data_IF_188436290102
#
_entry.id   IF_188436290102
#
_cell.length_a   1.000
_cell.length_b   1.000
_cell.length_c   1.000
_cell.angle_alpha   90.00
_cell.angle_beta   90.00
_cell.angle_gamma   90.00
#
_symmetry.space_group_name_H-M   'P 1'
#
loop_
_entity.id
_entity.type
_entity.pdbx_description
1 polymer ?
#
# COMPACT_ATOMS: atom_id res chain seq x y z
N UNK A 1 27.67 -24.33 44.83
CA UNK A 1 26.39 -24.41 44.86
C UNK A 1 25.99 -22.87 45.56
N UNK A 2 25.51 -22.19 45.07
CA UNK A 2 24.62 -21.03 45.34
C UNK A 2 23.29 -21.10 44.83
N UNK A 3 22.37 -21.19 45.43
CA UNK A 3 20.58 -21.26 44.68
C UNK A 3 20.38 -19.90 44.47
N UNK A 4 20.44 -19.06 43.23
CA UNK A 4 19.63 -18.36 42.68
C UNK A 4 18.53 -17.74 43.17
N UNK A 5 17.33 -17.15 44.19
CA UNK A 5 16.05 -16.89 44.55
C UNK A 5 15.51 -16.79 42.70
N UNK A 6 14.75 -17.10 42.31
CA UNK A 6 13.77 -16.49 40.85
C UNK A 6 12.85 -15.12 42.01
N UNK A 7 12.91 -13.88 41.21
CA UNK A 7 12.44 -13.12 41.20
C UNK A 7 10.93 -12.92 40.43
N UNK A 8 9.71 -12.21 41.18
CA UNK A 8 8.63 -12.35 40.30
C UNK A 8 8.09 -11.06 39.88
N UNK A 9 6.99 -10.94 38.72
CA UNK A 9 6.85 -10.61 38.28
C UNK A 9 6.41 -8.34 38.41
N UNK A 10 6.10 -8.57 39.92
CA UNK A 10 5.58 -7.54 40.15
C UNK A 10 7.08 -6.74 41.57
N UNK A 11 8.20 -7.37 41.23
CA UNK A 11 9.37 -6.40 41.57
C UNK A 11 10.13 -6.06 40.28
N UNK A 12 9.63 -6.79 39.22
CA UNK A 12 10.85 -6.09 37.89
C UNK A 12 10.24 -4.74 37.74
N UNK A 13 9.02 -4.90 38.18
CA UNK A 13 8.40 -3.39 37.89
C UNK A 13 8.37 -2.25 38.53
N UNK A 14 9.39 -2.29 39.05
CA UNK A 14 9.38 -0.83 40.47
C UNK A 14 11.09 0.01 39.96
N UNK A 15 11.70 -0.75 39.59
CA UNK A 15 12.80 -0.10 38.54
C UNK A 15 13.05 0.20 37.72
N UNK A 16 11.88 0.67 36.63
CA UNK A 16 12.17 1.69 35.58
C UNK A 16 10.81 2.50 35.77
N UNK A 17 11.00 3.83 35.69
CA UNK A 17 10.40 5.16 35.79
C UNK A 17 10.08 5.56 34.27
N UNK A 18 9.34 5.65 34.54
CA UNK A 18 7.91 6.10 33.35
C UNK A 18 8.65 6.67 32.19
N UNK A 19 9.36 6.14 30.96
CA UNK A 19 9.65 7.16 29.90
C UNK A 19 10.56 6.51 28.90
N UNK A 20 10.96 5.08 29.36
CA UNK A 20 11.33 3.95 28.21
C UNK A 20 10.93 2.64 27.42
N UNK A 21 10.84 2.55 25.97
CA UNK A 21 10.15 1.50 25.39
C UNK A 21 11.50 0.73 25.45
N UNK A 22 11.33 -0.22 25.85
CA UNK A 22 12.30 -1.41 25.64
C UNK A 22 12.05 -2.66 24.97
N UNK A 23 12.61 -2.31 23.51
CA UNK A 23 12.66 -4.05 22.26
C UNK A 23 13.54 -5.14 23.00
N UNK A 24 12.54 -5.92 23.16
CA UNK A 24 12.99 -7.35 23.61
C UNK A 24 12.76 -8.10 22.06
N UNK A 25 14.31 -8.71 21.83
CA UNK A 25 14.45 -10.09 20.98
C UNK A 25 14.68 -11.10 21.62
N UNK A 26 14.01 -12.20 21.43
CA UNK A 26 14.03 -13.43 21.65
C UNK A 26 14.99 -14.06 20.68
N UNK A 27 16.22 -14.27 20.87
CA UNK A 27 17.08 -15.39 20.33
C UNK A 27 17.26 -16.80 20.96
N UNK A 28 16.50 -17.75 19.84
CA UNK A 28 16.88 -19.08 20.39
C UNK A 28 18.16 -19.39 20.31
N UNK A 29 18.87 -18.87 20.81
CA UNK A 29 19.67 -19.77 21.13
C UNK A 29 21.02 -19.29 22.66
N UNK A 30 20.31 -18.45 23.17
CA UNK A 30 21.17 -18.03 24.42
C UNK A 30 20.65 -17.25 25.91
N UNK A 31 21.04 -18.06 27.07
CA UNK A 31 19.44 -17.41 28.26
C UNK A 31 20.71 -16.12 28.37
N UNK A 32 21.05 -15.13 27.27
CA UNK A 32 21.49 -13.53 27.90
C UNK A 32 20.50 -12.39 27.26
N UNK A 33 20.32 -11.51 28.11
CA UNK A 33 19.57 -9.81 27.68
C UNK A 33 20.47 -9.12 27.74
N UNK A 34 20.40 -8.41 26.32
CA UNK A 34 21.07 -7.54 27.45
C UNK A 34 20.13 -6.24 26.50
N UNK A 35 20.14 -5.13 27.32
CA UNK A 35 19.50 -3.73 26.73
C UNK A 35 20.40 -2.66 26.61
N UNK A 36 20.32 -2.10 25.62
CA UNK A 36 21.52 -0.79 25.14
C UNK A 36 20.26 0.35 25.07
N UNK A 37 20.17 1.13 25.94
CA UNK A 37 19.87 2.49 25.44
C UNK A 37 20.63 3.79 25.26
N UNK A 38 20.13 4.47 24.34
CA UNK A 38 20.85 5.84 23.87
C UNK A 38 19.53 7.26 23.69
N UNK A 39 19.51 8.01 24.31
CA UNK A 39 19.18 9.14 24.64
C UNK A 39 19.48 10.84 23.90
N UNK A 40 18.54 11.30 23.34
CA UNK A 40 18.87 12.54 22.97
C UNK A 40 17.61 13.56 22.99
N UNK A 41 17.75 14.78 23.32
CA UNK A 41 17.19 15.73 23.79
C UNK A 41 16.94 16.91 22.57
N UNK A 42 15.79 17.38 22.77
CA UNK A 42 15.92 19.14 22.64
C UNK A 42 15.10 19.62 20.67
N UNK A 43 13.88 20.36 21.42
CA UNK A 43 13.51 21.72 21.23
C UNK A 43 13.84 22.74 20.37
N UNK A 44 12.85 22.85 19.51
CA UNK A 44 13.05 24.65 19.07
C UNK A 44 11.79 24.92 18.33
N UNK A 45 11.13 25.66 18.94
CA UNK A 45 9.54 26.13 18.34
C UNK A 45 10.27 27.88 18.13
N UNK A 46 9.41 28.25 17.11
CA UNK A 46 9.39 29.96 16.51
C UNK A 46 7.74 30.26 16.19
N UNK A 47 7.82 31.16 16.37
CA UNK A 47 5.96 31.54 15.80
C UNK A 47 6.45 32.78 15.10
N UNK A 48 5.60 32.84 13.94
CA UNK A 48 4.46 34.57 13.52
C UNK A 48 5.55 35.43 12.96
N UNK A 49 5.03 35.98 11.86
CA UNK A 49 3.43 36.67 12.29
C UNK A 49 2.29 36.68 10.46
N UNK A 50 1.73 36.66 10.38
CA UNK A 50 0.46 37.03 9.95
C UNK A 50 0.18 37.95 9.27
N UNK A 51 -0.60 38.18 7.76
CA UNK A 51 -1.70 38.33 7.14
C UNK A 51 -1.96 38.90 5.72
N UNK A 52 -2.81 39.08 4.89
CA UNK A 52 -4.17 38.61 4.84
C UNK A 52 -4.32 38.54 3.37
N UNK A 53 -5.47 37.62 2.96
CA UNK A 53 -5.60 37.82 1.43
C UNK A 53 -6.62 38.23 0.71
N UNK A 54 -6.46 38.88 -0.17
CA UNK A 54 -7.11 39.74 -1.64
C UNK A 54 -7.86 38.99 -1.90
N UNK A 55 -9.18 39.52 -1.66
CA UNK A 55 -10.50 39.18 -2.79
C UNK A 55 -10.74 39.45 -4.22
N UNK A 56 -10.99 38.50 -4.92
CA UNK A 56 -11.23 38.99 -6.37
C UNK A 56 -12.14 37.94 -6.84
N UNK A 57 -13.64 38.21 -6.86
CA UNK A 57 -14.82 37.96 -7.40
C UNK A 57 -14.67 38.29 -9.00
N UNK A 58 -14.66 37.00 -9.66
CA UNK A 58 -14.92 37.38 -10.99
C UNK A 58 -15.81 36.48 -11.49
N UNK A 59 -17.19 36.82 -12.28
CA UNK A 59 -18.86 36.34 -12.36
C UNK A 59 -18.21 35.29 -13.50
N UNK A 60 -18.85 34.13 -13.36
CA UNK A 60 -19.19 32.95 -14.09
C UNK A 60 -20.77 33.64 -14.98
N UNK A 61 -20.14 33.81 -16.47
CA UNK A 61 -21.68 33.84 -17.35
C UNK A 61 -22.08 32.57 -18.07
N UNK A 62 -23.41 31.71 -17.49
CA UNK A 62 -23.94 30.90 -17.68
C UNK A 62 -24.70 31.23 -18.93
N UNK A 63 -24.45 30.33 -19.82
CA UNK A 63 -25.20 29.72 -21.21
C UNK A 63 -26.05 28.50 -21.03
N UNK A 64 -27.01 28.47 -21.76
CA UNK A 64 -28.09 27.65 -21.55
C UNK A 64 -28.04 26.63 -22.50
N UNK A 65 -27.27 25.15 -21.79
CA UNK A 65 -27.81 24.08 -22.86
C UNK A 65 -29.30 23.34 -23.11
N UNK A 66 -29.27 23.43 -24.68
CA UNK A 66 -30.68 22.45 -25.18
C UNK A 66 -30.20 21.14 -24.48
N UNK A 67 -31.96 21.08 -24.05
CA UNK A 67 -32.25 19.86 -24.19
C UNK A 67 -32.57 18.94 -25.12
N UNK A 68 -32.13 17.54 -24.92
CA UNK A 68 -32.34 16.66 -26.38
C UNK A 68 -32.36 15.08 -25.40
N UNK A 69 -33.51 14.74 -25.34
CA UNK A 69 -33.39 13.40 -25.05
C UNK A 69 -33.61 12.79 -26.34
N UNK A 70 -32.57 11.31 -25.78
CA UNK A 70 -32.85 10.31 -27.00
C UNK A 70 -33.96 9.55 -26.52
N UNK A 71 -34.38 9.11 -27.60
CA UNK A 71 -35.17 8.10 -27.38
C UNK A 71 -34.59 6.64 -27.27
N UNK A 72 -35.90 5.88 -26.36
CA UNK A 72 -34.91 4.17 -26.40
C UNK A 72 -35.41 3.62 -27.32
N UNK A 73 -34.45 3.12 -27.42
CA UNK A 73 -34.51 2.15 -28.53
C UNK A 73 -35.13 0.76 -28.10
N UNK A 74 -36.17 -0.16 -28.23
CA UNK A 74 -36.97 -1.17 -28.05
C UNK A 74 -36.47 -2.49 -28.21
N UNK A 75 -35.53 -2.94 -28.21
CA UNK A 75 -34.91 -3.73 -28.67
C UNK A 75 -34.82 -4.89 -27.52
N UNK A 76 -35.46 -6.06 -27.87
CA UNK A 76 -35.67 -7.25 -26.29
C UNK A 76 -34.13 -7.76 -26.25
N UNK A 77 -33.49 -8.38 -25.71
CA UNK A 77 -32.20 -8.97 -25.38
C UNK A 77 -32.05 -10.12 -26.31
N UNK A 78 -30.78 -10.21 -26.93
CA UNK A 78 -30.60 -11.44 -27.85
C UNK A 78 -30.68 -12.62 -27.08
N UNK A 79 -31.32 -13.39 -27.43
CA UNK A 79 -31.23 -14.95 -26.79
C UNK A 79 -30.05 -15.24 -26.39
N UNK A 80 -29.37 -15.85 -25.15
CA UNK A 80 -27.87 -16.39 -24.96
C UNK A 80 -28.05 -17.69 -25.37
N UNK A 81 -27.05 -17.83 -26.51
CA UNK A 81 -26.62 -19.94 -26.85
C UNK A 81 -25.97 -20.49 -25.88
N UNK A 82 -26.56 -21.98 -25.54
CA UNK A 82 -26.31 -22.53 -24.82
C UNK A 82 -24.66 -22.24 -25.11
N UNK A 83 -24.32 -22.45 -23.78
CA UNK A 83 -22.89 -22.66 -23.29
C UNK A 83 -22.15 -23.75 -23.86
N UNK A 84 -21.74 -24.36 -25.09
CA UNK A 84 -20.69 -24.95 -25.36
C UNK A 84 -19.64 -25.84 -24.05
N UNK A 85 -19.96 -26.91 -22.99
CA UNK A 85 -18.92 -27.54 -21.77
C UNK A 85 -17.83 -28.02 -22.31
N UNK A 86 -17.12 -28.46 -23.52
CA UNK A 86 -16.31 -28.79 -24.14
C UNK A 86 -15.34 -27.96 -23.99
N UNK A 87 -15.44 -26.75 -23.83
CA UNK A 87 -14.10 -25.65 -23.98
C UNK A 87 -13.36 -26.08 -22.52
N UNK A 88 -11.69 -26.46 -22.79
CA UNK A 88 -11.25 -26.50 -20.96
C UNK A 88 -11.03 -24.99 -20.71
N UNK A 89 -12.04 -24.63 -19.30
CA UNK A 89 -11.72 -23.03 -19.07
C UNK A 89 -10.58 -23.29 -18.39
N UNK A 90 -9.74 -22.18 -19.34
CA UNK A 90 -8.57 -21.54 -19.20
C UNK A 90 -8.07 -21.74 -17.52
N UNK A 91 -7.35 -21.82 -17.20
CA UNK A 91 -6.71 -22.06 -15.92
C UNK A 91 -6.67 -20.73 -15.73
N UNK A 92 -7.21 -20.78 -14.91
CA UNK A 92 -6.91 -19.15 -14.37
C UNK A 92 -5.60 -18.83 -13.43
N UNK A 93 -4.52 -18.66 -13.69
CA UNK A 93 -3.60 -18.26 -13.24
C UNK A 93 -3.49 -17.52 -12.05
N UNK A 94 -4.42 -17.85 -11.20
CA UNK A 94 -4.03 -17.10 -9.61
C UNK A 94 -3.05 -16.74 -9.30
N UNK A 95 -3.21 -15.10 -8.74
CA UNK A 95 -1.77 -14.32 -8.48
C UNK A 95 -1.77 -15.07 -6.72
N UNK A 96 -0.59 -15.54 -6.58
CA UNK A 96 -0.31 -15.64 -5.03
C UNK A 96 0.03 -14.17 -4.67
N UNK A 97 -0.30 -14.07 -3.34
CA UNK A 97 0.18 -12.62 -2.39
C UNK A 97 0.97 -12.59 -1.40
N UNK A 98 2.40 -12.50 -1.54
CA UNK A 98 3.21 -12.55 -0.11
C UNK A 98 3.52 -11.20 0.72
N UNK A 99 2.78 -11.05 1.49
CA UNK A 99 3.55 -9.77 2.50
C UNK A 99 5.00 -9.71 2.89
N UNK A 100 5.71 -8.55 2.89
CA UNK A 100 6.75 -8.70 3.57
C UNK A 100 6.93 -7.09 4.45
N UNK A 101 7.25 -7.20 5.50
CA UNK A 101 7.56 -6.78 6.47
C UNK A 101 8.81 -6.00 6.32
N UNK A 102 9.15 -4.85 5.52
CA UNK A 102 10.29 -4.43 5.22
C UNK A 102 10.59 -2.80 5.71
N UNK A 103 11.03 -2.93 6.76
CA UNK A 103 10.53 -2.28 8.23
C UNK A 103 9.77 -1.65 9.17
N UNK A 104 9.20 -0.43 8.77
CA UNK A 104 7.92 0.48 8.93
C UNK A 104 6.59 -0.03 8.79
N UNK A 105 6.88 -0.35 6.89
CA UNK A 105 5.66 -0.35 6.48
C UNK A 105 6.27 -2.28 4.88
N UNK A 106 4.47 -2.58 4.08
CA UNK A 106 4.73 -3.65 3.99
C UNK A 106 5.25 -3.38 2.62
N UNK A 107 5.65 -4.49 1.98
CA UNK A 107 5.85 -4.77 0.81
C UNK A 107 5.46 -6.04 0.37
N UNK A 108 4.84 -5.92 -1.08
CA UNK A 108 4.24 -7.75 -1.55
C UNK A 108 5.27 -8.30 -3.05
N UNK A 109 5.15 -9.63 -2.87
CA UNK A 109 5.66 -10.31 -3.71
C UNK A 109 4.41 -10.97 -4.63
N UNK A 110 3.94 -10.43 -5.92
CA UNK A 110 2.93 -11.14 -6.28
C UNK A 110 3.75 -11.83 -7.12
N UNK A 111 2.81 -13.18 -7.70
CA UNK A 111 3.55 -14.44 -8.33
C UNK A 111 2.28 -14.68 -8.99
N UNK A 112 2.71 -15.22 -10.30
CA UNK A 112 1.78 -15.61 -11.19
C UNK A 112 2.67 -16.50 -12.34
N UNK A 113 2.50 -18.00 -12.06
CA UNK A 113 2.99 -18.56 -12.65
C UNK A 113 4.49 -18.22 -12.09
N UNK A 114 5.54 -18.51 -13.14
CA UNK A 114 6.59 -18.02 -13.26
C UNK A 114 7.42 -16.03 -13.28
N UNK A 115 6.22 -15.49 -13.45
CA UNK A 115 5.92 -14.28 -13.20
C UNK A 115 5.80 -13.26 -12.37
N UNK A 116 6.88 -12.45 -11.60
CA UNK A 116 6.71 -11.75 -10.66
C UNK A 116 6.32 -10.42 -10.19
N UNK A 117 5.17 -9.78 -9.97
CA UNK A 117 5.70 -8.70 -9.78
C UNK A 117 5.93 -7.79 -8.38
N UNK A 118 6.65 -7.52 -8.06
CA UNK A 118 6.34 -6.10 -6.44
C UNK A 118 5.93 -5.39 -6.61
N UNK A 119 5.21 -5.30 -5.22
CA UNK A 119 4.37 -3.78 -4.52
C UNK A 119 5.08 -3.00 -3.76
N UNK A 120 5.98 -1.88 -4.00
CA UNK A 120 6.57 -1.09 -3.39
C UNK A 120 7.72 -1.91 -2.79
N UNK A 121 8.51 -1.49 -2.22
CA UNK A 121 10.13 -1.69 -2.06
C UNK A 121 10.63 -1.34 -0.51
N UNK A 122 9.89 -1.10 0.54
CA UNK A 122 10.01 -1.11 1.53
C UNK A 122 10.77 0.56 2.16
N UNK A 123 11.76 0.38 3.33
CA UNK A 123 12.81 1.15 3.85
C UNK A 123 14.30 0.51 2.95
N UNK A 124 15.05 1.74 2.64
CA UNK A 124 16.45 1.07 2.20
C UNK A 124 17.04 0.20 2.92
N UNK A 125 18.01 -0.83 2.42
CA UNK A 125 18.51 -1.93 3.06
C UNK A 125 17.48 -3.07 3.00
N UNK A 126 16.56 -3.63 2.34
CA UNK A 126 15.85 -4.65 2.87
C UNK A 126 15.71 -5.66 1.35
N UNK A 127 16.26 -5.24 -0.03
CA UNK A 127 16.59 -6.19 -1.08
C UNK A 127 17.01 -7.94 -0.50
N UNK A 128 17.83 -8.07 1.00
CA UNK A 128 17.78 -9.34 0.86
C UNK A 128 16.29 -10.04 1.12
N UNK A 129 15.56 -9.18 1.86
CA UNK A 129 14.09 -9.74 2.07
C UNK A 129 13.26 -10.46 1.02
N UNK A 130 13.33 -9.58 0.11
CA UNK A 130 13.17 -9.83 -1.66
C UNK A 130 13.60 -11.09 -1.65
N UNK A 131 15.01 -11.50 -1.78
CA UNK A 131 15.67 -12.43 -2.24
C UNK A 131 15.50 -13.31 -1.91
N UNK A 132 15.27 -14.02 -0.28
CA UNK A 132 14.99 -14.68 0.64
C UNK A 132 13.55 -15.45 0.09
N UNK A 133 12.18 -14.01 -0.23
CA UNK A 133 10.68 -14.57 -0.45
C UNK A 133 10.75 -15.13 -2.05
N UNK A 134 11.89 -14.57 -2.69
CA UNK A 134 11.76 -15.35 -3.94
C UNK A 134 12.28 -16.48 -3.92
N UNK A 135 13.37 -17.09 -3.01
CA UNK A 135 13.90 -18.10 -2.71
C UNK A 135 13.29 -19.50 -2.36
N UNK A 136 12.11 -19.05 -1.35
CA UNK A 136 11.48 -19.96 -0.39
C UNK A 136 10.13 -20.16 -1.69
N UNK A 137 9.73 -19.08 -3.29
CA UNK A 137 8.87 -19.79 -3.63
C UNK A 137 9.60 -20.56 -5.14
N UNK A 138 11.15 -20.42 -5.28
CA UNK A 138 11.86 -21.14 -5.91
C UNK A 138 11.61 -20.47 -6.92
N UNK A 139 12.05 -19.32 -7.24
CA UNK A 139 12.02 -18.39 -8.01
C UNK A 139 13.62 -17.21 -7.84
N UNK A 140 13.61 -16.63 -8.78
CA UNK A 140 14.73 -15.84 -8.93
C UNK A 140 14.68 -14.51 -9.61
N UNK A 141 15.31 -13.48 -9.27
CA UNK A 141 15.58 -12.10 -9.82
C UNK A 141 15.35 -12.12 -10.98
N UNK A 142 15.46 -13.10 -11.99
CA UNK A 142 15.41 -13.00 -13.43
C UNK A 142 13.59 -13.20 -13.74
N UNK A 143 12.81 -13.55 -12.58
CA UNK A 143 11.14 -14.11 -12.86
C UNK A 143 10.81 -12.26 -12.65
N UNK A 144 11.33 -11.24 -11.71
CA UNK A 144 10.75 -10.00 -11.38
C UNK A 144 10.42 -9.09 -12.90
N UNK A 145 9.56 -8.88 -13.46
CA UNK A 145 9.03 -8.18 -14.38
C UNK A 145 8.71 -6.87 -14.55
N UNK A 146 8.09 -7.05 -13.13
CA UNK A 146 7.35 -5.60 -12.55
C UNK A 146 7.60 -5.04 -11.22
N UNK A 147 8.09 -3.78 -11.06
CA UNK A 147 8.12 -3.19 -9.80
C UNK A 147 7.03 -2.10 -9.40
N UNK A 148 5.80 -2.25 -8.77
CA UNK A 148 4.74 -1.15 -9.03
C UNK A 148 4.92 -0.61 -7.50
N UNK A 149 5.17 0.92 -7.85
CA UNK A 149 5.11 1.68 -6.70
C UNK A 149 4.56 2.53 -6.18
N UNK A 150 3.12 2.19 -4.96
CA UNK A 150 2.09 3.01 -4.48
C UNK A 150 2.61 4.38 -4.54
N UNK A 151 3.31 4.97 -4.08
CA UNK A 151 4.10 6.12 -3.94
C UNK A 151 5.11 6.44 -3.37
N UNK A 152 5.52 7.91 -3.39
CA UNK A 152 6.95 8.45 -3.55
C UNK A 152 7.78 8.20 -2.22
N UNK A 153 6.39 8.17 -1.26
CA UNK A 153 7.46 7.98 0.34
C UNK A 153 8.61 7.19 0.42
N UNK A 154 9.52 7.54 1.36
CA UNK A 154 11.00 7.09 1.42
C UNK A 154 10.69 5.51 2.31
N UNK A 155 9.88 4.98 2.84
CA UNK A 155 9.24 3.55 3.14
C UNK A 155 9.07 2.80 2.42
N UNK A 156 8.19 3.62 1.00
CA UNK A 156 7.62 2.58 -0.15
C UNK A 156 8.84 2.41 -0.92
N UNK A 157 9.65 3.25 -1.27
CA UNK A 157 10.51 3.21 -2.76
C UNK A 157 12.16 3.04 -2.00
N UNK A 158 12.22 3.10 -0.61
CA UNK A 158 13.32 2.93 -0.42
C UNK A 158 14.55 2.08 -0.73
N UNK A 159 14.40 0.47 -0.39
CA UNK A 159 15.32 -0.51 -1.65
C UNK A 159 15.06 -0.53 -2.91
N UNK A 160 14.52 0.45 -3.47
CA UNK A 160 14.22 0.84 -5.18
C UNK A 160 15.72 0.68 -5.71
N UNK A 161 16.82 1.15 -5.34
CA UNK A 161 18.17 1.49 -5.90
C UNK A 161 18.86 -0.07 -6.33
N UNK A 162 18.67 -0.66 -5.12
CA UNK A 162 19.10 -2.10 -4.67
C UNK A 162 18.62 -3.13 -5.48
N UNK A 163 17.16 -3.20 -5.72
CA UNK A 163 16.39 -3.84 -6.13
C UNK A 163 16.33 -3.80 -7.56
N UNK A 164 16.96 -2.56 -8.02
CA UNK A 164 17.08 -2.56 -9.78
C UNK A 164 18.33 -3.09 -10.26
N UNK A 165 19.69 -3.21 -9.48
CA UNK A 165 20.54 -4.03 -9.50
C UNK A 165 20.28 -5.77 -9.61
N UNK A 166 19.69 -6.42 -9.06
CA UNK A 166 19.02 -7.61 -9.20
C UNK A 166 18.49 -7.78 -9.99
N UNK A 167 16.50 -7.13 -10.21
CA UNK A 167 15.73 -7.10 -10.87
C UNK A 167 16.03 -6.48 -12.42
N UNK A 168 17.13 -7.05 -12.72
CA UNK A 168 17.24 -6.44 -14.10
C UNK A 168 16.73 -6.14 -15.60
N UNK A 169 15.23 -7.12 -15.06
CA UNK A 169 14.50 -7.45 -16.91
C UNK A 169 13.45 -6.79 -16.36
N UNK A 170 12.92 -6.26 -15.09
CA UNK A 170 11.57 -5.80 -13.96
C UNK A 170 11.59 -4.00 -15.26
N UNK A 171 10.47 -3.78 -14.92
CA UNK A 171 9.58 -2.21 -15.58
C UNK A 171 9.47 -1.61 -14.08
N UNK A 172 9.53 -0.60 -14.51
CA UNK A 172 9.17 0.04 -12.80
C UNK A 172 8.27 0.94 -12.98
N UNK A 173 6.76 0.85 -12.20
CA UNK A 173 6.00 1.68 -12.31
C UNK A 173 5.52 2.46 -11.34
N UNK A 174 4.89 3.64 -11.64
CA UNK A 174 4.19 4.80 -10.28
C UNK A 174 3.14 5.75 -11.10
N UNK A 175 2.42 6.29 -10.48
CA UNK A 175 1.66 7.18 -10.99
C UNK A 175 2.65 8.57 -10.96
N UNK A 176 1.90 9.25 -12.18
CA UNK A 176 2.90 10.19 -13.15
C UNK A 176 3.34 11.67 -12.12
N UNK A 177 2.14 11.60 -11.38
CA UNK A 177 2.34 12.82 -10.43
C UNK A 177 3.80 12.75 -9.39
N UNK A 178 4.29 11.75 -9.35
CA UNK A 178 5.18 11.00 -8.20
C UNK A 178 6.33 10.70 -8.67
N UNK A 179 6.46 10.31 -9.69
CA UNK A 179 7.97 9.94 -10.56
C UNK A 179 8.89 10.79 -10.13
N UNK A 180 8.38 12.54 -10.51
CA UNK A 180 9.68 13.13 -10.02
C UNK A 180 10.43 13.15 -9.13
N UNK A 181 10.27 12.47 -7.84
CA UNK A 181 10.11 12.48 -6.43
C UNK A 181 10.95 11.07 -6.31
N UNK A 182 10.68 10.36 -7.41
CA UNK A 182 11.27 9.20 -7.03
C UNK A 182 13.17 9.17 -7.59
N UNK A 183 13.56 8.95 -6.76
CA UNK A 183 15.28 8.33 -7.30
C UNK A 183 15.38 7.16 -8.02
N UNK A 184 15.02 7.46 -9.07
CA UNK A 184 15.67 6.11 -9.50
C UNK A 184 16.91 5.63 -10.43
N UNK A 185 17.76 4.97 -10.95
CA UNK A 185 18.58 4.83 -11.97
C UNK A 185 17.92 4.42 -12.96
N UNK A 186 16.69 4.19 -13.69
CA UNK A 186 16.68 3.29 -14.73
C UNK A 186 14.86 4.10 -14.91
N UNK A 187 14.39 4.48 -16.38
CA UNK A 187 13.51 4.78 -16.21
C UNK A 187 12.28 4.57 -15.81
N UNK A 188 10.96 5.36 -15.08
CA UNK A 188 9.80 5.08 -14.50
C UNK A 188 8.67 5.12 -15.69
N UNK A 189 7.97 3.87 -15.48
CA UNK A 189 6.23 4.12 -16.52
C UNK A 189 5.39 4.76 -15.69
N UNK A 190 5.01 5.86 -16.54
CA UNK A 190 3.80 6.44 -15.80
C UNK A 190 2.62 5.63 -16.01
N UNK A 191 2.18 5.05 -14.83
CA UNK A 191 0.49 4.97 -14.57
C UNK A 191 -0.51 5.54 -14.97
N UNK A 192 -1.70 4.99 -15.15
CA UNK A 192 -2.67 6.52 -15.38
C UNK A 192 -3.80 5.24 -14.46
N UNK A 193 -5.08 6.26 -13.59
CA UNK A 193 -6.11 5.59 -13.15
C UNK A 193 -6.64 4.75 -14.02
N UNK A 194 -7.21 3.17 -13.42
CA UNK A 194 -7.87 2.38 -14.24
C UNK A 194 -7.01 1.16 -15.48
N UNK A 195 -5.81 1.77 -15.90
CA UNK A 195 -4.68 1.32 -16.83
C UNK A 195 -4.52 -0.26 -15.68
N UNK A 196 -3.62 -1.05 -16.75
CA UNK A 196 -3.01 -2.98 -16.31
C UNK A 196 -1.94 -2.81 -16.21
N UNK A 197 -1.55 -2.93 -15.32
CA UNK A 197 0.39 -3.47 -15.09
C UNK A 197 0.08 -5.17 -14.83
N UNK A 198 1.04 -6.05 -14.90
CA UNK A 198 1.03 -7.43 -14.42
C UNK A 198 -0.86 -7.66 -14.95
N UNK A 199 -1.19 -7.04 -15.11
CA UNK A 199 -2.92 -8.03 -15.18
C UNK A 199 -3.61 -7.57 -14.13
N UNK A 200 -3.30 -6.73 -13.16
CA UNK A 200 -3.91 -6.02 -12.07
C UNK A 200 -4.16 -4.34 -12.60
N UNK A 201 -5.55 -3.93 -12.27
CA UNK A 201 -6.02 -3.14 -12.50
C UNK A 201 -5.21 -1.86 -11.17
N UNK A 202 -5.15 -0.73 -11.86
CA UNK A 202 -4.23 0.13 -11.33
C UNK A 202 -5.15 1.10 -11.10
N UNK A 203 -5.77 1.67 -9.35
CA UNK A 203 -6.36 2.35 -9.34
C UNK A 203 -5.99 3.98 -8.59
N UNK A 204 -6.07 5.23 -9.64
CA UNK A 204 -5.63 6.36 -8.53
C UNK A 204 -6.54 6.48 -7.62
N UNK A 205 -5.52 7.22 -6.33
CA UNK A 205 -6.08 7.32 -5.27
C UNK A 205 -5.65 8.40 -4.64
N UNK A 206 -5.25 9.62 -5.29
CA UNK A 206 -4.57 10.74 -5.04
C UNK A 206 -5.02 11.35 -3.45
N UNK A 207 -3.73 11.77 -3.23
CA UNK A 207 -4.39 12.66 -2.18
C UNK A 207 -3.39 12.60 -0.56
N UNK A 208 -2.89 11.59 -0.30
CA UNK A 208 -1.91 10.80 0.07
C UNK A 208 -0.48 11.70 -0.48
N UNK A 209 -0.39 10.87 -1.56
CA UNK A 209 0.36 11.84 -2.51
C UNK A 209 -0.39 11.94 -3.74
N UNK A 210 0.08 12.98 -4.88
CA UNK A 210 -0.72 13.36 -5.88
C UNK A 210 -0.78 11.72 -6.69
N UNK A 211 0.87 11.17 -6.95
CA UNK A 211 0.13 10.23 -7.57
C UNK A 211 0.20 8.79 -7.32
N UNK A 212 -0.39 8.59 -6.37
CA UNK A 212 -0.57 7.54 -5.69
C UNK A 212 -1.54 6.77 -5.84
N UNK A 213 -1.22 5.27 -6.20
CA UNK A 213 -1.88 3.91 -6.74
C UNK A 213 -2.53 3.30 -5.66
N UNK A 214 -3.45 2.58 -5.78
CA UNK A 214 -3.62 0.94 -5.47
C UNK A 214 -3.43 -0.16 -6.46
N UNK A 215 -2.99 -1.11 -6.27
CA UNK A 215 -3.49 -2.08 -6.76
C UNK A 215 -4.46 -3.47 -6.91
N UNK A 216 -5.29 -3.61 -7.90
CA UNK A 216 -6.75 -3.92 -7.55
C UNK A 216 -6.73 -5.07 -8.75
N UNK A 217 -6.89 -6.51 -7.78
CA UNK A 217 -6.90 -7.76 -8.60
C UNK A 217 -8.49 -8.60 -8.75
N UNK A 218 -9.36 -8.10 -9.78
CA UNK A 218 -10.88 -8.27 -9.09
C UNK A 218 -11.11 -9.70 -9.39
N UNK A 219 -10.32 -10.60 -9.86
CA UNK A 219 -10.53 -12.24 -10.01
C UNK A 219 -9.82 -12.86 -8.74
N UNK A 220 -8.66 -12.53 -8.07
CA UNK A 220 -8.48 -12.54 -7.06
C UNK A 220 -8.87 -12.14 -5.58
N UNK A 221 -9.73 -11.13 -5.67
CA UNK A 221 -10.86 -10.34 -4.76
C UNK A 221 -9.76 -9.34 -4.04
N UNK A 222 -8.89 -9.26 -4.37
CA UNK A 222 -7.90 -8.95 -3.71
C UNK A 222 -7.48 -6.94 -3.68
N UNK A 223 -6.98 -6.11 -2.66
CA UNK A 223 -6.71 -4.90 -3.34
C UNK A 223 -5.33 -4.46 -2.07
N UNK A 224 -4.46 -3.77 -2.75
CA UNK A 224 -2.91 -3.72 -2.17
C UNK A 224 -3.35 -1.96 -2.60
N UNK A 225 -3.75 -1.34 -0.83
CA UNK A 225 -3.79 -0.03 -0.92
C UNK A 225 -2.82 0.74 -0.77
N UNK A 226 -1.55 0.90 -0.80
CA UNK A 226 -0.42 1.74 -0.20
C UNK A 226 -0.96 2.49 0.99
N UNK A 227 -0.99 3.40 1.29
CA UNK A 227 -1.30 4.61 2.33
C UNK A 227 -2.77 5.24 2.30
N UNK A 228 -3.42 4.88 1.10
CA UNK A 228 -4.76 5.15 1.07
C UNK A 228 -5.84 4.70 2.10
N UNK A 229 -5.46 3.60 2.74
CA UNK A 229 -5.88 2.69 4.22
C UNK A 229 -5.01 2.36 4.53
N UNK A 230 -5.23 2.18 6.18
CA UNK A 230 -4.07 1.29 6.78
C UNK A 230 -5.06 0.48 7.95
N UNK A 231 -4.50 -0.51 8.26
CA UNK A 231 -4.52 -1.55 9.36
C UNK A 231 -4.02 -1.83 10.54
N UNK A 232 -3.79 -0.42 11.51
CA UNK A 232 -2.40 -0.96 12.13
C UNK A 232 -3.32 -1.30 13.81
N UNK A 233 -2.39 -2.25 14.22
CA UNK A 233 -2.88 -2.66 15.97
C UNK A 233 -4.18 -3.21 15.76
N UNK A 234 -4.70 -3.78 14.41
CA UNK A 234 -5.80 -4.67 13.79
C UNK A 234 -6.88 -3.99 13.91
N UNK A 235 -7.11 -2.42 13.71
CA UNK A 235 -7.87 -1.00 13.24
C UNK A 235 -7.78 -0.39 12.14
N UNK A 236 -8.28 -0.97 11.26
CA UNK A 236 -9.06 0.00 9.44
C UNK A 236 -9.11 1.29 10.10
N UNK A 237 -8.18 1.91 9.44
CA UNK A 237 -8.28 3.61 9.48
C UNK A 237 -8.10 4.09 8.00
N UNK A 238 -8.32 4.98 8.07
CA UNK A 238 -7.78 5.51 6.65
C UNK A 238 -6.65 6.55 6.08
N UNK A 239 -6.32 7.64 5.15
CA UNK A 239 -4.85 8.09 4.64
C UNK A 239 -4.37 8.51 6.00
N UNK A 240 -3.27 8.82 6.73
CA UNK A 240 -2.61 9.51 7.73
C UNK A 240 -2.42 10.59 7.61
N UNK A 241 -3.24 11.58 8.50
CA UNK A 241 -3.17 13.43 8.54
C UNK A 241 -2.00 13.75 8.43
N UNK A 242 -1.25 13.19 8.58
CA UNK A 242 0.16 13.78 9.05
C UNK A 242 1.13 13.78 7.86
N UNK A 243 0.93 13.04 7.35
CA UNK A 243 1.71 12.16 5.87
C UNK A 243 1.27 12.53 4.26
N UNK A 244 -0.34 12.98 4.88
CA UNK A 244 -1.16 12.95 3.52
C UNK A 244 -1.20 14.97 2.83
N UNK A 245 -0.95 14.84 1.66
CA UNK A 245 -0.49 16.46 1.39
C UNK A 245 -1.96 16.89 0.62
N UNK A 246 -3.14 16.41 0.83
CA UNK A 246 -4.26 16.40 0.49
C UNK A 246 -5.34 15.71 0.98
N UNK A 247 -5.46 16.02 2.66
CA UNK A 247 -7.05 14.93 3.24
C UNK A 247 -8.11 14.93 2.78
N UNK A 248 -8.19 15.94 1.94
CA UNK A 248 -9.90 15.74 1.60
C UNK A 248 -9.94 14.84 0.05
N UNK A 249 -9.27 14.55 -0.50
CA UNK A 249 -9.08 14.17 -1.57
C UNK A 249 -8.36 12.90 -1.52
N UNK A 250 -8.06 12.86 0.09
CA UNK A 250 -7.34 11.27 0.10
C UNK A 250 -8.60 10.65 0.67
N UNK A 251 -9.34 11.34 1.64
CA UNK A 251 -10.76 10.91 2.08
C UNK A 251 -11.56 10.68 0.96
N UNK A 252 -11.62 11.42 0.20
CA UNK A 252 -12.89 10.99 -1.39
C UNK A 252 -11.80 10.00 -2.17
N UNK A 253 -10.81 9.55 -2.06
CA UNK A 253 -10.35 8.19 -2.38
C UNK A 253 -10.66 6.86 -1.57
N UNK A 254 -10.48 7.05 -0.38
CA UNK A 254 -10.81 5.79 0.33
C UNK A 254 -12.52 5.60 0.46
N UNK A 255 -12.73 6.82 0.07
CA UNK A 255 -14.54 6.70 -0.16
C UNK A 255 -14.78 5.66 -1.57
N UNK A 256 -13.69 5.58 -2.96
CA UNK A 256 -13.76 5.48 -4.19
C UNK A 256 -13.20 3.95 -3.51
N UNK A 257 -12.83 3.22 -3.07
CA UNK A 257 -12.04 1.85 -2.55
C UNK A 257 -13.36 1.49 -2.44
N UNK A 258 -13.63 1.94 -0.96
CA UNK A 258 -15.30 1.46 -0.35
C UNK A 258 -16.37 0.88 -1.61
N UNK A 259 -15.97 1.52 -2.86
CA UNK A 259 -17.23 1.26 -3.41
C UNK A 259 -16.88 -0.41 -4.59
N UNK A 260 -15.44 -0.46 -4.27
CA UNK A 260 -15.08 -1.46 -4.72
C UNK A 260 -15.64 -3.13 -4.65
N UNK A 261 -15.40 -3.78 -5.23
CA UNK A 261 -15.83 -5.39 -4.38
C UNK A 261 -14.43 -6.54 -4.31
N UNK A 262 -13.65 -6.43 -3.06
CA UNK A 262 -12.95 -7.64 -3.12
C UNK A 262 -12.85 -7.95 -1.27
N UNK A 263 -12.52 -9.44 -1.31
CA UNK A 263 -12.40 -10.05 -0.24
C UNK A 263 -11.57 -9.70 0.82
N UNK A 264 -10.15 -9.49 0.45
CA UNK A 264 -8.75 -9.17 0.80
C UNK A 264 -8.45 -7.56 0.70
N UNK A 265 -7.54 -7.47 1.93
CA UNK A 265 -7.05 -6.10 1.97
C UNK A 265 -5.48 -6.09 2.44
N UNK A 266 -4.59 -5.65 1.77
CA UNK A 266 -3.12 -5.14 2.00
C UNK A 266 -2.68 -4.41 1.93
N UNK A 267 -2.01 -3.35 3.02
CA UNK A 267 -1.70 -2.38 3.62
C UNK A 267 -0.33 -1.45 3.11
N UNK A 268 -0.19 -0.53 3.15
CA UNK A 268 1.10 -0.07 3.19
C UNK A 268 1.75 -0.26 4.34
N UNK A 269 0.75 -0.06 5.85
CA UNK A 269 0.99 -0.26 7.08
C UNK A 269 0.12 -0.83 7.43
N UNK A 270 0.25 -2.29 8.89
CA UNK A 270 -0.57 -2.64 9.47
C UNK A 270 -0.60 -4.23 9.01
N UNK A 271 -1.72 -4.97 9.43
CA UNK A 271 -1.86 -6.00 9.30
C UNK A 271 -3.10 -6.87 7.88
N UNK A 272 -2.56 -6.93 7.12
CA UNK A 272 -3.84 -8.05 6.49
C UNK A 272 -5.32 -7.85 6.92
N UNK A 273 -6.18 -7.62 5.93
CA UNK A 273 -7.58 -8.45 5.95
C UNK A 273 -7.88 -9.42 5.49
N UNK A 274 -8.29 -10.75 5.12
CA UNK A 274 -8.47 -11.75 4.93
C UNK A 274 -9.70 -11.93 4.49
N UNK A 275 -11.00 -11.29 4.90
CA UNK A 275 -11.85 -11.70 4.62
C UNK A 275 -12.91 -10.20 5.08
N UNK A 276 -14.06 -9.76 3.85
CA UNK A 276 -14.79 -8.85 4.40
C UNK A 276 -14.47 -7.04 4.61
N UNK A 277 -12.98 -7.27 3.67
CA UNK A 277 -12.68 -5.93 3.50
C UNK A 277 -13.47 -4.86 2.82
N UNK A 278 -13.91 -5.02 1.46
CA UNK A 278 -14.53 -3.77 1.11
C UNK A 278 -15.36 -3.54 1.60
N UNK A 279 -16.57 -4.25 2.98
CA UNK A 279 -17.54 -4.21 3.76
C UNK A 279 -17.12 -3.03 4.94
N UNK A 280 -15.46 -3.55 5.73
CA UNK A 280 -14.95 -2.98 6.24
C UNK A 280 -14.94 -1.31 6.24
N UNK A 281 -14.04 -1.10 4.62
CA UNK A 281 -13.73 0.05 3.88
C UNK A 281 -15.40 0.80 3.71
N UNK A 282 -16.47 0.32 3.44
CA UNK A 282 -17.66 0.58 3.07
C UNK A 282 -18.59 0.98 4.23
N UNK A 283 -18.38 0.28 5.44
CA UNK A 283 -18.71 0.95 6.44
C UNK A 283 -18.34 2.41 7.34
N UNK A 284 -16.45 2.08 6.91
CA UNK A 284 -15.56 3.38 7.58
C UNK A 284 -15.89 5.07 6.89
N UNK A 285 -15.66 4.59 5.14
CA UNK A 285 -16.29 5.68 4.51
C UNK A 285 -17.23 5.62 4.00
N UNK A 286 -18.47 5.70 4.34
CA UNK A 286 -20.08 5.69 3.52
C UNK A 286 -19.93 6.40 2.61
N UNK A 287 -20.50 6.58 1.44
CA UNK A 287 -20.86 7.16 0.12
C UNK A 287 -21.82 7.84 1.31
N UNK A 288 -21.60 9.08 0.49
CA UNK A 288 -22.81 10.33 0.53
C UNK A 288 -23.89 10.29 -0.05
#
# INVERSE_FOLDING_TARGET
>A
MRRLRSLNRREFLGVIGRGTVALVAELSWSRSIFALALGGSSLAACASPTSPPATATAGVTLAPTATHSPAVDTQPPPTLAPLNTNTPMPSLDLITYLPLAVGVSNAYVLVRGDEVALVDTGVAGNAEKFSAALETMSLAWDNVQHIILTHHHRDHVGSLSEILTLAQKATVYAGAEDIALIESSRTITAVADQSEVFGLQMIGTPGHTPGHMCVYDPLGSALITGDALNNVGGELTGPNPSYSRNMEQALESARKLGRLTYERAYFGHGTPIESGASQAVARLFPSL
#
